data_IF_649308632192
#
_entry.id   IF_649308632192
#
_cell.length_a   1.000
_cell.length_b   1.000
_cell.length_c   1.000
_cell.angle_alpha   90.00
_cell.angle_beta   90.00
_cell.angle_gamma   90.00
#
_symmetry.space_group_name_H-M   'P 1'
#
loop_
_entity.id
_entity.type
_entity.pdbx_description
1 polymer ?
#
# COMPACT_ATOMS: atom_id res chain seq x y z
N UNK A 1 -9.57 5.52 -1.67
CA UNK A 1 -9.68 7.37 -1.07
C UNK A 1 -8.75 7.84 -1.54
N UNK A 2 -7.38 7.05 -1.88
CA UNK A 2 -6.42 7.99 -1.75
C UNK A 2 -6.28 9.19 -3.04
N UNK A 3 -6.66 8.29 -3.88
CA UNK A 3 -6.67 9.42 -5.54
C UNK A 3 -7.74 10.95 -4.88
N UNK A 4 -8.20 11.16 -4.34
CA UNK A 4 -8.86 11.74 -3.87
C UNK A 4 -8.23 12.90 -2.56
N UNK A 5 -7.76 12.61 -2.00
CA UNK A 5 -6.53 12.78 -1.15
C UNK A 5 -5.90 13.42 -1.85
N UNK A 6 -4.81 12.93 -2.42
CA UNK A 6 -4.17 13.15 -3.45
C UNK A 6 -4.32 14.97 -4.68
N UNK A 7 -5.74 14.60 -4.79
CA UNK A 7 -6.24 15.77 -5.80
C UNK A 7 -6.85 16.67 -5.04
N UNK A 8 -7.26 16.80 -3.76
CA UNK A 8 -7.43 17.74 -2.63
C UNK A 8 -6.94 18.40 -1.83
N UNK A 9 -4.97 17.56 -2.22
CA UNK A 9 -3.63 18.32 -1.75
C UNK A 9 -3.07 19.42 -2.85
N UNK A 10 -3.30 18.71 -3.98
CA UNK A 10 -2.62 19.22 -5.55
C UNK A 10 -1.30 18.32 -5.39
N UNK A 11 -0.71 17.22 -4.62
CA UNK A 11 0.47 16.54 -4.61
C UNK A 11 0.35 15.38 -5.26
N UNK A 12 1.46 14.84 -5.57
CA UNK A 12 1.35 13.70 -6.65
C UNK A 12 1.09 12.47 -5.35
N UNK A 13 1.06 11.43 -5.97
CA UNK A 13 1.05 10.28 -5.25
C UNK A 13 2.27 9.76 -4.76
N UNK A 14 3.11 10.13 -5.36
CA UNK A 14 4.56 9.66 -5.00
C UNK A 14 5.13 10.56 -4.03
N UNK A 15 4.43 11.82 -3.50
CA UNK A 15 4.77 12.43 -2.46
C UNK A 15 4.81 12.01 -1.38
N UNK A 16 5.71 12.21 -0.27
CA UNK A 16 6.72 10.97 0.37
C UNK A 16 5.58 11.02 1.76
N UNK A 17 4.55 12.81 1.79
CA UNK A 17 3.78 13.04 2.80
C UNK A 17 2.66 12.30 2.71
N UNK A 18 1.76 11.89 1.12
CA UNK A 18 0.73 11.49 0.45
C UNK A 18 1.29 9.80 1.00
N UNK A 19 2.62 9.36 0.87
CA UNK A 19 2.62 7.55 1.10
C UNK A 19 2.89 7.95 2.54
N UNK A 20 3.65 7.89 3.42
CA UNK A 20 3.26 8.42 4.86
C UNK A 20 2.19 8.11 5.63
N UNK A 21 1.11 9.20 4.72
CA UNK A 21 -0.40 9.49 5.48
C UNK A 21 -0.85 7.37 4.76
N UNK A 22 -0.81 7.59 3.68
CA UNK A 22 -1.20 5.87 3.01
C UNK A 22 -0.70 4.75 3.89
N UNK A 23 0.36 4.66 4.22
CA UNK A 23 0.58 3.80 5.07
C UNK A 23 0.68 3.79 6.14
N UNK A 24 0.31 4.83 7.31
CA UNK A 24 -0.63 4.69 8.23
C UNK A 24 -1.71 4.31 8.41
N UNK A 25 -2.61 4.65 7.66
CA UNK A 25 -3.76 3.89 6.81
C UNK A 25 -3.83 2.88 6.56
N UNK A 26 -2.92 1.55 6.68
CA UNK A 26 -3.11 0.71 6.29
C UNK A 26 -3.01 -0.38 7.58
N UNK A 27 -3.54 -1.68 7.40
CA UNK A 27 -3.66 -2.71 8.58
C UNK A 27 -2.20 -2.93 8.53
N UNK A 28 -1.66 -3.14 10.08
CA UNK A 28 -0.40 -3.91 10.68
C UNK A 28 0.41 -4.63 9.89
N UNK A 29 -0.70 -5.71 9.00
CA UNK A 29 -0.09 -6.62 8.28
C UNK A 29 0.59 -6.02 6.93
N UNK A 30 0.05 -5.32 6.15
CA UNK A 30 0.15 -4.39 5.26
C UNK A 30 1.35 -4.05 5.54
N UNK A 31 1.28 -3.04 6.60
CA UNK A 31 2.45 -1.81 7.36
C UNK A 31 3.36 -2.47 7.35
N UNK A 32 3.22 -3.36 7.35
CA UNK A 32 4.76 -4.41 7.45
C UNK A 32 5.46 -4.71 6.49
N UNK A 33 4.52 -5.45 5.49
CA UNK A 33 4.82 -5.87 4.28
C UNK A 33 5.40 -4.45 3.28
N UNK A 34 4.81 -3.36 3.54
CA UNK A 34 5.66 -1.68 2.78
C UNK A 34 6.49 -1.86 3.55
N UNK A 35 6.59 -1.85 4.37
CA UNK A 35 7.70 -1.65 5.13
C UNK A 35 9.26 -2.56 4.81
N UNK A 36 8.33 -3.88 4.88
CA UNK A 36 9.81 -4.90 4.00
C UNK A 36 10.32 -4.67 2.29
N UNK A 37 8.76 -4.01 1.41
CA UNK A 37 8.92 -4.19 0.38
C UNK A 37 9.72 -2.65 0.06
N UNK A 38 9.63 -1.65 1.04
CA UNK A 38 10.43 -0.41 0.56
C UNK A 38 9.56 0.85 0.37
N UNK A 39 9.20 1.50 1.68
CA UNK A 39 8.15 3.14 1.47
C UNK A 39 9.26 3.79 -0.26
N UNK A 40 10.07 3.48 -0.41
CA UNK A 40 10.77 4.52 -1.18
C UNK A 40 10.07 4.07 -2.90
N UNK A 41 9.77 2.59 -2.73
CA UNK A 41 8.56 2.59 -4.16
C UNK A 41 7.83 3.17 -4.65
N UNK A 42 7.41 3.28 -5.85
CA UNK A 42 6.36 4.22 -5.97
C UNK A 42 4.83 3.14 -5.95
N UNK A 43 3.64 4.54 -5.39
CA UNK A 43 2.63 4.16 -4.96
C UNK A 43 1.68 2.89 -5.63
N UNK A 44 1.84 2.65 -6.96
CA UNK A 44 1.44 2.05 -7.71
C UNK A 44 2.17 0.02 -7.56
N UNK A 45 3.28 0.27 -7.36
CA UNK A 45 4.24 -0.87 -6.98
C UNK A 45 3.58 -1.37 -5.99
N UNK A 46 3.54 -0.82 -4.81
CA UNK A 46 3.22 -1.36 -3.16
C UNK A 46 1.88 -1.39 -3.64
N UNK A 47 0.89 -0.88 -3.50
CA UNK A 47 -0.66 -0.98 -4.09
C UNK A 47 -0.48 -2.52 -4.61
N UNK A 48 -0.04 -2.78 -5.94
CA UNK A 48 0.02 -4.11 -6.38
C UNK A 48 0.62 -5.34 -5.53
N UNK A 49 1.99 -4.78 -5.02
CA UNK A 49 2.28 -5.65 -3.68
C UNK A 49 1.63 -6.37 -2.75
N UNK A 50 0.55 -5.53 -1.87
CA UNK A 50 -0.50 -5.84 -1.57
C UNK A 50 -2.08 -6.00 -1.86
N UNK A 51 -2.11 -6.15 -2.88
CA UNK A 51 -3.25 -6.47 -3.58
C UNK A 51 -2.46 -7.87 -3.71
N UNK A 52 -1.24 -8.34 -4.59
CA UNK A 52 -1.20 -9.95 -4.52
C UNK A 52 -1.16 -10.23 -2.93
N UNK A 53 -2.20 -11.35 -2.98
CA UNK A 53 -2.18 -12.15 -1.95
C UNK A 53 -0.82 -12.92 -1.67
N UNK A 54 -0.78 -12.76 -0.56
CA UNK A 54 0.25 -13.98 -0.14
C UNK A 54 -0.38 -15.72 -0.42
N UNK A 55 -0.25 -15.97 -1.25
CA UNK A 55 -0.44 -16.95 -1.51
C UNK A 55 0.29 -18.34 -0.50
N UNK A 56 -0.18 -18.37 0.94
CA UNK A 56 -1.11 -19.90 1.30
C UNK A 56 -1.59 -20.07 0.51
N UNK A 57 -1.67 -21.06 -0.49
CA UNK A 57 -2.90 -21.93 -0.95
C UNK A 57 -3.17 -22.26 0.50
N UNK A 58 -4.38 -21.52 0.58
CA UNK A 58 -5.68 -22.33 1.64
C UNK A 58 -6.21 -23.26 0.80
N UNK A 59 -6.08 -24.24 0.74
CA UNK A 59 -5.93 -25.74 0.50
C UNK A 59 -7.64 -25.47 0.93
N UNK A 60 -9.13 -26.02 -0.06
CA UNK A 60 -10.03 -26.20 0.16
C UNK A 60 -10.30 -27.28 0.98
N UNK A 61 -10.36 -27.18 2.45
CA UNK A 61 -10.70 -27.79 3.09
C UNK A 61 -12.24 -28.54 2.55
N UNK A 62 -12.11 -30.15 2.19
CA UNK A 62 -12.80 -30.82 1.36
C UNK A 62 -14.14 -30.99 2.18
#
# INVERSE_FOLDING_TARGET
MIKLHSIGIGKDLDDIDVKVKFISGLSPDNEKRVHEFGVKKPLSEIFEHLLKPSSKPTCPEY
#
